data_IF_003747572428
#
_entry.id   IF_003747572428
#
_cell.length_a   1.000
_cell.length_b   1.000
_cell.length_c   1.000
_cell.angle_alpha   90.00
_cell.angle_beta   90.00
_cell.angle_gamma   90.00
#
_symmetry.space_group_name_H-M   'P 1'
#
loop_
_entity.id
_entity.type
_entity.pdbx_description
1 polymer ?
#
# COMPACT_ATOMS: atom_id res chain seq x y z
N UNK A 1 -6.86 12.91 14.94
CA UNK A 1 -5.37 11.85 14.28
C UNK A 1 -6.36 10.90 14.02
N UNK A 2 -5.62 10.10 12.61
CA UNK A 2 -6.46 9.65 12.01
C UNK A 2 -5.84 7.70 12.96
N UNK A 3 -7.34 6.76 13.07
CA UNK A 3 -6.59 5.61 13.15
C UNK A 3 -6.96 4.84 12.09
N UNK A 4 -6.40 3.34 11.96
CA UNK A 4 -6.66 2.64 10.95
C UNK A 4 -7.90 2.14 10.33
N UNK A 5 -9.11 2.49 10.71
CA UNK A 5 -10.34 2.87 10.44
C UNK A 5 -10.69 3.61 9.18
N UNK A 6 -10.02 5.11 9.98
CA UNK A 6 -10.34 6.15 9.16
C UNK A 6 -9.41 6.19 7.85
N UNK A 7 -8.17 5.77 8.42
CA UNK A 7 -7.30 5.73 7.19
C UNK A 7 -7.72 4.35 5.47
N UNK A 8 -8.46 3.47 6.45
CA UNK A 8 -8.21 2.42 5.61
C UNK A 8 -9.86 2.91 4.50
N UNK A 9 -10.80 3.65 5.04
CA UNK A 9 -11.71 3.88 4.15
C UNK A 9 -11.16 5.29 3.27
N UNK A 10 -10.63 6.40 3.76
CA UNK A 10 -9.70 7.32 3.04
C UNK A 10 -8.83 6.70 2.40
N UNK A 11 -8.22 5.86 2.20
CA UNK A 11 -7.00 4.71 1.49
C UNK A 11 -8.11 4.39 -0.18
N UNK A 12 -9.42 3.62 0.66
CA UNK A 12 -10.39 2.74 -0.55
C UNK A 12 -11.03 4.04 -1.24
N UNK A 13 -11.54 5.24 -0.73
CA UNK A 13 -11.85 6.40 -1.13
C UNK A 13 -10.70 6.57 -2.59
N UNK A 14 -9.69 6.99 -1.83
CA UNK A 14 -8.52 7.97 -2.38
C UNK A 14 -8.00 6.74 -4.03
N UNK A 15 -7.87 5.76 -3.69
CA UNK A 15 -7.67 4.76 -4.70
C UNK A 15 -8.58 4.35 -5.88
N UNK A 16 -9.51 4.71 -5.62
CA UNK A 16 -10.85 4.50 -6.63
C UNK A 16 -10.98 6.10 -7.34
N UNK A 17 -10.30 7.10 -6.98
CA UNK A 17 -9.57 8.77 -7.42
C UNK A 17 -8.82 8.62 -8.61
N UNK A 18 -7.78 7.34 -8.36
CA UNK A 18 -6.18 7.57 -9.15
C UNK A 18 -6.49 7.94 -10.42
N UNK A 19 -5.85 8.98 -11.41
CA UNK A 19 -5.48 8.89 -12.54
C UNK A 19 -4.58 8.35 -13.01
N UNK A 20 -4.83 7.66 -14.19
CA UNK A 20 -4.05 6.30 -15.17
C UNK A 20 -2.36 7.63 -14.66
N UNK A 21 -1.51 6.46 -14.81
CA UNK A 21 -0.19 6.44 -14.12
C UNK A 21 0.00 7.05 -12.99
N UNK A 22 -0.72 6.94 -11.96
CA UNK A 22 -0.85 7.42 -10.82
C UNK A 22 0.24 6.14 -9.90
N UNK A 23 1.50 6.66 -8.96
CA UNK A 23 2.23 6.20 -8.25
C UNK A 23 1.96 6.92 -6.77
N UNK A 24 1.32 5.38 -6.12
CA UNK A 24 1.46 6.12 -4.80
C UNK A 24 2.29 5.30 -3.58
N UNK A 25 2.96 5.83 -2.77
CA UNK A 25 2.90 4.97 -1.42
C UNK A 25 2.76 5.33 -0.33
N UNK A 26 2.44 4.41 0.84
CA UNK A 26 2.58 4.52 1.73
C UNK A 26 3.54 4.18 2.48
N UNK A 27 4.50 4.80 3.32
CA UNK A 27 5.73 4.48 3.64
C UNK A 27 5.89 4.64 5.65
N UNK A 28 6.25 3.89 6.54
CA UNK A 28 6.64 3.83 7.68
C UNK A 28 7.88 3.42 7.74
N UNK A 29 8.87 3.56 8.30
CA UNK A 29 10.54 3.18 9.04
C UNK A 29 10.81 1.39 8.43
N UNK A 30 11.32 1.56 7.07
CA UNK A 30 11.53 0.68 6.32
C UNK A 30 11.06 -0.57 6.26
N UNK A 31 9.48 0.54 5.81
CA UNK A 31 7.85 -0.56 5.43
C UNK A 31 7.79 0.14 4.58
N UNK A 32 6.46 -0.61 3.53
CA UNK A 32 5.74 0.12 2.41
C UNK A 32 5.02 -0.87 2.09
N UNK A 33 3.43 0.16 1.81
CA UNK A 33 2.52 -0.31 0.73
C UNK A 33 3.09 1.09 -0.34
N UNK A 34 2.69 -0.03 -1.56
CA UNK A 34 2.76 0.97 -3.03
C UNK A 34 1.70 0.44 -3.97
N UNK A 35 1.20 1.42 -4.64
CA UNK A 35 0.09 1.11 -5.65
C UNK A 35 0.29 2.07 -7.32
N UNK A 36 0.25 1.23 -8.03
CA UNK A 36 0.70 1.82 -9.15
C UNK A 36 -1.01 1.45 -10.31
N UNK A 37 -1.23 2.64 -10.59
CA UNK A 37 -2.23 2.85 -11.54
C UNK A 37 -1.96 2.91 -12.90
N UNK A 38 -2.43 2.09 -13.74
CA UNK A 38 -2.25 2.14 -15.14
C UNK A 38 -3.56 2.16 -15.96
N UNK A 39 -3.73 2.16 -17.04
CA UNK A 39 -4.93 2.76 -18.21
C UNK A 39 -6.04 1.47 -18.16
N UNK A 40 -5.73 -0.07 -16.95
CA UNK A 40 -6.44 -1.19 -17.42
C UNK A 40 -6.23 -1.63 -15.96
N UNK A 41 -5.60 -1.25 -15.33
CA UNK A 41 -4.66 -2.45 -13.95
C UNK A 41 -4.68 -1.60 -12.65
N UNK A 42 -4.51 -1.93 -11.80
CA UNK A 42 -4.09 -1.75 -10.06
C UNK A 42 -3.48 -2.21 -9.46
N UNK A 43 -2.36 -2.26 -9.65
CA UNK A 43 -0.87 -3.45 -8.50
C UNK A 43 -0.79 -2.56 -7.32
N UNK A 44 -0.78 -3.47 -6.49
CA UNK A 44 -0.86 -2.90 -5.21
C UNK A 44 0.54 -4.15 -4.75
N UNK A 45 1.53 -3.66 -4.25
CA UNK A 45 2.59 -4.24 -3.26
C UNK A 45 2.74 -3.86 -1.80
N UNK A 46 3.47 -4.34 -0.92
CA UNK A 46 3.87 -4.49 0.17
C UNK A 46 5.45 -5.46 0.39
N UNK A 47 5.95 -4.59 1.28
CA UNK A 47 7.18 -5.11 1.09
C UNK A 47 7.79 -6.00 0.95
N UNK A 48 8.63 -7.01 0.41
CA UNK A 48 8.92 -8.36 0.76
C UNK A 48 10.07 -8.67 2.03
N UNK A 49 9.65 -10.27 2.91
CA UNK A 49 10.66 -10.24 3.39
C UNK A 49 12.23 -9.87 3.12
N UNK A 50 12.70 -10.12 2.16
CA UNK A 50 14.26 -10.16 2.03
C UNK A 50 14.83 -8.96 2.05
N UNK A 51 13.54 -7.45 1.53
CA UNK A 51 14.32 -5.93 1.68
C UNK A 51 14.21 -6.01 3.34
N UNK A 52 13.67 -6.17 4.16
CA UNK A 52 13.69 -6.40 5.61
C UNK A 52 14.58 -6.97 5.81
N UNK A 53 15.32 -5.98 7.76
CA UNK A 53 16.47 -6.16 8.03
C UNK A 53 16.07 -7.47 8.86
N UNK A 54 17.05 -8.28 9.01
CA UNK A 54 16.83 -9.92 9.59
C UNK A 54 15.91 -9.66 11.21
N UNK A 55 16.49 -8.55 11.57
CA UNK A 55 15.65 -8.04 12.74
C UNK A 55 13.73 -7.87 12.94
N UNK A 56 13.51 -7.20 11.88
CA UNK A 56 12.26 -6.77 11.10
C UNK A 56 11.50 -8.04 10.58
N UNK A 57 11.92 -9.10 10.21
CA UNK A 57 11.35 -10.03 9.35
C UNK A 57 9.74 -10.64 9.78
N UNK A 58 9.10 -10.76 9.31
CA UNK A 58 7.83 -11.39 10.40
C UNK A 58 7.72 -12.43 10.31
N UNK A 59 7.81 -13.35 11.68
CA UNK A 59 7.80 -14.37 12.26
C UNK A 59 6.47 -15.58 11.65
N UNK A 60 6.53 -16.96 10.78
CA UNK A 60 5.46 -17.36 10.57
C UNK A 60 4.07 -17.00 10.79
N UNK A 61 3.70 -16.67 12.13
CA UNK A 61 2.53 -16.08 12.59
C UNK A 61 1.74 -15.05 11.51
N UNK A 62 2.78 -13.65 11.57
CA UNK A 62 2.47 -12.81 11.18
C UNK A 62 2.40 -12.97 9.38
N UNK A 63 3.49 -13.37 8.83
CA UNK A 63 3.69 -14.33 7.83
C UNK A 63 2.34 -14.65 6.93
N UNK A 64 1.48 -15.73 7.76
CA UNK A 64 0.24 -16.40 7.84
C UNK A 64 -1.20 -14.78 7.86
N UNK A 65 -0.54 -14.37 8.41
CA UNK A 65 -1.34 -12.59 8.23
C UNK A 65 -1.13 -12.03 6.94
N UNK A 66 -0.58 -12.40 6.44
CA UNK A 66 -0.29 -11.44 5.41
C UNK A 66 -1.12 -12.25 4.17
N UNK A 67 -0.67 -13.56 4.12
CA UNK A 67 -1.27 -14.25 3.05
C UNK A 67 -2.75 -14.37 3.35
N UNK A 68 -3.33 -14.45 4.17
CA UNK A 68 -4.92 -15.19 4.77
C UNK A 68 -5.70 -13.43 4.26
N UNK A 69 -4.83 -12.39 4.33
CA UNK A 69 -5.36 -10.95 3.99
C UNK A 69 -5.86 -11.16 2.49
N UNK A 70 -4.93 -12.22 1.52
CA UNK A 70 -4.65 -12.58 0.35
C UNK A 70 -4.06 -11.49 -0.42
N UNK A 71 -3.04 -11.31 -0.23
CA UNK A 71 -1.64 -11.31 -0.51
C UNK A 71 -0.87 -12.18 -1.08
N UNK A 72 -0.19 -12.02 -2.72
CA UNK A 72 -0.39 -13.02 -3.30
C UNK A 72 1.46 -13.22 -2.49
N UNK A 73 1.91 -14.26 -3.21
CA UNK A 73 3.62 -14.36 -2.10
C UNK A 73 4.84 -13.72 -3.19
N UNK A 74 5.85 -12.98 -2.09
CA UNK A 74 6.89 -12.85 -3.32
C UNK A 74 7.02 -13.62 -4.31
N UNK A 75 7.30 -13.20 -5.66
CA UNK A 75 8.14 -13.46 -6.50
C UNK A 75 9.41 -12.42 -7.27
N UNK A 76 10.28 -13.20 -8.08
CA UNK A 76 11.02 -12.10 -8.95
C UNK A 76 10.56 -11.29 -9.99
N UNK A 77 9.25 -11.14 -10.27
CA UNK A 77 8.97 -9.97 -11.29
C UNK A 77 8.25 -9.28 -10.41
N UNK A 78 7.38 -9.48 -9.11
CA UNK A 78 7.24 -8.19 -8.39
C UNK A 78 8.33 -7.72 -7.62
N UNK A 79 9.57 -8.04 -7.41
CA UNK A 79 11.04 -7.34 -7.06
C UNK A 79 10.66 -7.98 -5.80
N UNK A 80 10.81 -9.43 -5.38
CA UNK A 80 10.33 -10.08 -4.29
C UNK A 80 9.28 -9.41 -3.09
N UNK A 81 8.60 -8.57 -3.76
CA UNK A 81 7.07 -8.17 -2.58
C UNK A 81 6.27 -8.74 -2.80
N UNK A 82 5.09 -8.93 -1.62
CA UNK A 82 4.22 -9.37 -1.58
C UNK A 82 3.00 -8.48 -2.67
N UNK A 83 2.36 -9.05 -3.32
CA UNK A 83 1.44 -8.41 -4.45
C UNK A 83 -0.14 -8.59 -4.95
N UNK A 84 -0.32 -8.04 -5.20
CA UNK A 84 -1.75 -8.31 -5.80
C UNK A 84 -2.00 -7.12 -7.44
N UNK A 85 -3.04 -7.63 -8.20
CA UNK A 85 -3.16 -7.33 -9.39
C UNK A 85 -4.87 -6.93 -9.60
N UNK A 86 -5.38 -6.36 -9.44
CA UNK A 86 -6.88 -6.03 -9.87
C UNK A 86 -7.00 -5.00 -11.42
N UNK A 87 -8.15 -5.59 -12.07
CA UNK A 87 -8.23 -4.75 -12.93
C UNK A 87 -8.94 -3.45 -12.71
N UNK A 88 -8.72 -2.40 -13.86
CA UNK A 88 -9.53 -1.29 -13.46
C UNK A 88 -10.31 -0.68 -14.28
N UNK A 89 -11.55 0.07 -14.08
CA UNK A 89 -11.69 0.54 -12.41
C UNK A 89 -12.44 -1.81 -11.39
N UNK A 90 -12.60 -1.17 -10.49
CA UNK A 90 -13.40 -2.49 -10.02
C UNK A 90 -14.34 -1.46 -8.90
N UNK A 91 -15.43 -2.76 -8.53
CA UNK A 91 -16.52 -1.95 -7.89
C UNK A 91 -15.94 -1.33 -6.40
N UNK A 92 -16.03 -0.54 -5.64
CA UNK A 92 -16.13 -0.05 -4.43
C UNK A 92 -16.00 -0.59 -3.29
N UNK A 93 -16.22 -1.99 -3.00
CA UNK A 93 -15.87 -2.87 -2.28
C UNK A 93 -14.38 -3.53 -2.40
N UNK A 94 -14.19 -3.60 -3.89
CA UNK A 94 -13.13 -3.92 -3.82
C UNK A 94 -12.06 -3.21 -3.27
N UNK A 95 -12.06 -2.11 -3.72
CA UNK A 95 -11.15 -1.03 -2.82
C UNK A 95 -11.14 -1.65 -1.69
N UNK A 96 -12.19 -1.25 -1.00
CA UNK A 96 -11.97 -1.45 0.70
C UNK A 96 -11.71 -2.54 0.78
N UNK A 97 -11.70 -3.61 0.19
CA UNK A 97 -10.90 -5.19 0.63
C UNK A 97 -9.73 -4.65 0.89
N UNK A 98 -8.94 -4.21 -0.69
CA UNK A 98 -7.41 -3.99 -0.81
C UNK A 98 -6.99 -2.46 0.09
N UNK A 99 -7.71 -1.90 0.75
CA UNK A 99 -7.46 -1.00 1.69
C UNK A 99 -7.67 -2.16 3.22
N UNK A 100 -8.22 -2.82 3.40
CA UNK A 100 -8.23 -3.75 4.43
C UNK A 100 -7.42 -4.82 4.59
N UNK A 101 -7.01 -5.23 3.30
CA UNK A 101 -5.35 -6.02 2.41
C UNK A 101 -4.13 -5.10 3.75
N UNK A 102 -4.27 -4.03 3.29
CA UNK A 102 -2.84 -3.17 3.25
C UNK A 102 -2.95 -3.07 4.85
N UNK A 103 -3.94 -2.56 5.59
CA UNK A 103 -4.26 -2.34 6.81
C UNK A 103 -3.48 -3.79 7.90
N UNK A 104 -4.51 -4.79 7.48
CA UNK A 104 -3.54 -6.14 7.69
C UNK A 104 -2.24 -6.35 7.42
N UNK A 105 -1.79 -5.81 6.32
CA UNK A 105 -0.21 -5.90 5.58
C UNK A 105 0.83 -5.37 6.86
N UNK A 106 0.24 -4.35 6.67
CA UNK A 106 1.21 -3.27 7.38
C UNK A 106 1.09 -3.40 9.20
N UNK A 107 -0.19 -3.69 9.98
CA UNK A 107 -0.18 -3.79 11.39
C UNK A 107 0.24 -5.02 11.73
N UNK A 108 -0.60 -6.12 11.06
CA UNK A 108 -0.80 -7.38 11.83
C UNK A 108 0.43 -8.17 11.01
N UNK A 109 1.02 -8.34 9.57
CA UNK A 109 1.99 -8.49 9.02
C UNK A 109 3.21 -8.04 9.96
N UNK A 110 3.50 -6.78 9.14
CA UNK A 110 4.86 -5.84 9.45
C UNK A 110 5.29 -5.23 10.46
N UNK A 111 4.29 -5.46 11.61
CA UNK A 111 3.58 -4.34 12.95
C UNK A 111 4.33 -2.94 13.06
N UNK A 112 3.81 -2.42 11.88
CA UNK A 112 3.13 -0.73 12.34
C UNK A 112 2.47 -0.45 13.06
N UNK A 113 2.88 -0.07 14.14
CA UNK A 113 2.10 0.53 15.73
C UNK A 113 0.79 1.08 14.75
N UNK A 114 0.72 2.17 14.14
CA UNK A 114 -0.42 3.25 13.69
C UNK A 114 -0.12 3.96 12.86
N UNK A 115 -1.48 4.43 12.33
CA UNK A 115 -0.93 5.57 10.86
C UNK A 115 -0.35 6.81 10.77
N UNK A 116 0.00 6.89 12.34
CA UNK A 116 0.87 8.28 13.00
C UNK A 116 2.57 8.02 12.46
N UNK A 117 2.83 6.57 12.45
CA UNK A 117 3.93 6.33 11.97
C UNK A 117 4.04 6.50 10.26
N UNK A 118 2.66 6.42 9.49
CA UNK A 118 2.73 6.81 8.41
C UNK A 118 2.99 7.89 7.56
N UNK A 119 3.50 7.88 5.96
CA UNK A 119 3.70 9.27 5.37
C UNK A 119 3.42 8.86 4.07
N UNK A 120 2.97 9.87 3.03
CA UNK A 120 2.37 9.08 1.86
C UNK A 120 3.57 9.94 0.97
N UNK A 121 3.96 8.91 -0.17
CA UNK A 121 4.11 9.74 -1.53
C UNK A 121 3.44 9.78 -2.93
N UNK A 122 3.11 10.46 -3.42
CA UNK A 122 2.03 10.54 -4.55
C UNK A 122 3.13 11.16 -5.73
N UNK A 123 3.18 10.52 -7.06
CA UNK A 123 3.20 11.51 -8.33
C UNK A 123 2.75 10.71 -9.39
N UNK A 124 2.45 11.19 -10.72
CA UNK A 124 1.57 10.82 -11.90
C UNK A 124 3.17 10.55 -12.38
N UNK A 125 3.76 9.04 -12.91
CA UNK A 125 4.60 9.05 -13.81
C UNK A 125 4.10 9.43 -15.37
N UNK A 126 2.93 9.30 -15.96
CA UNK A 126 2.71 9.38 -17.19
C UNK A 126 2.58 10.74 -17.28
N UNK A 127 2.75 11.73 -16.01
CA UNK A 127 2.46 13.26 -16.84
C UNK A 127 3.88 14.19 -15.71
N UNK A 128 5.21 13.51 -16.06
CA UNK A 128 6.20 13.77 -16.11
C UNK A 128 6.86 13.90 -13.99
N UNK A 129 5.78 12.97 -13.47
CA UNK A 129 6.25 12.98 -12.37
C UNK A 129 5.58 13.65 -11.74
N UNK A 130 4.71 14.30 -11.92
CA UNK A 130 3.83 15.77 -11.53
C UNK A 130 3.79 14.92 -9.44
N UNK A 131 3.66 15.86 -9.00
CA UNK A 131 3.56 15.49 -7.39
C UNK A 131 2.08 15.76 -7.22
N UNK A 132 1.09 15.07 -6.37
CA UNK A 132 -0.12 14.57 -6.50
C UNK A 132 -0.39 14.81 -5.04
N UNK A 133 -1.43 15.17 -4.55
CA UNK A 133 -2.04 15.33 -2.95
C UNK A 133 -2.87 14.16 -3.20
N UNK A 134 -2.75 13.66 -1.99
CA UNK A 134 -3.90 12.74 -1.75
C UNK A 134 -4.75 13.18 0.26
N UNK A 135 -5.48 14.11 0.06
CA UNK A 135 -6.32 14.56 1.02
C UNK A 135 -7.46 13.63 1.57
N UNK A 136 -7.63 12.27 1.42
CA UNK A 136 -8.66 11.74 1.76
C UNK A 136 -7.55 10.30 2.57
N UNK A 137 -6.56 10.57 2.25
CA UNK A 137 -5.81 9.26 3.44
C UNK A 137 -5.63 10.14 4.67
N UNK A 138 -5.49 11.22 5.03
CA UNK A 138 -5.64 11.36 6.56
C UNK A 138 -3.97 11.78 6.56
N UNK A 139 -3.15 11.27 6.21
CA UNK A 139 -1.65 11.32 6.05
C UNK A 139 -1.13 12.12 5.74
N UNK A 140 0.40 12.77 6.87
CA UNK A 140 1.30 14.12 6.14
C UNK A 140 1.90 13.29 4.39
N UNK A 141 2.52 14.31 3.95
CA UNK A 141 2.89 14.19 2.78
C UNK A 141 4.46 14.10 2.75
N UNK A 142 5.52 12.71 2.79
CA UNK A 142 6.52 12.55 2.90
C UNK A 142 7.07 13.60 1.95
N UNK A 143 8.78 13.55 2.33
CA UNK A 143 10.02 14.43 1.40
C UNK A 143 10.15 13.44 0.60
N UNK A 144 10.75 13.75 -0.44
CA UNK A 144 11.25 12.86 -1.53
C UNK A 144 12.72 12.74 -0.66
N UNK A 145 12.69 11.62 -0.84
CA UNK A 145 14.24 11.44 -0.15
C UNK A 145 15.26 10.70 -1.37
#
# INVERSE_FOLDING_TARGET
>A
MTDWGQFAEGLAEQLALLPSGAIVKIVAPGRFAQFAQDDDSLVAHLIGDEHLAPADRPVAERRRRIVDAGWRLPDVDHAGNWWIELPWPVMSNIYRQLAAMVVTGLRDGLGVRGPADLVYEAWNGKAGNAPMDLPLLGLPRGGVS
#
